data_IF_605523957836
#
_entry.id   IF_605523957836
#
_cell.length_a   1.000
_cell.length_b   1.000
_cell.length_c   1.000
_cell.angle_alpha   90.00
_cell.angle_beta   90.00
_cell.angle_gamma   90.00
#
_symmetry.space_group_name_H-M   'P 1'
#
loop_
_entity.id
_entity.type
_entity.pdbx_description
1 polymer ?
#
# COMPACT_ATOMS: atom_id res chain seq x y z
N UNK A 1 50.77 -45.40 -67.07
CA UNK A 1 49.89 -45.14 -66.30
C UNK A 1 48.82 -46.02 -66.52
N UNK A 2 49.15 -47.64 -65.87
CA UNK A 2 48.42 -47.50 -64.54
C UNK A 2 47.41 -49.04 -64.22
N UNK A 3 47.53 -49.72 -64.02
CA UNK A 3 46.37 -50.77 -64.08
C UNK A 3 45.06 -50.65 -63.12
N UNK A 4 44.03 -51.51 -63.27
CA UNK A 4 42.61 -51.31 -62.73
C UNK A 4 42.63 -51.82 -61.59
N UNK A 5 41.35 -52.19 -61.26
CA UNK A 5 40.84 -52.86 -60.16
C UNK A 5 40.19 -52.40 -58.73
N UNK A 6 39.04 -51.84 -58.64
CA UNK A 6 38.82 -51.60 -57.69
C UNK A 6 37.76 -52.90 -57.30
N UNK A 7 38.61 -54.09 -56.60
CA UNK A 7 37.77 -55.31 -55.88
C UNK A 7 37.46 -54.97 -54.17
N UNK A 8 36.42 -54.92 -54.43
CA UNK A 8 35.55 -54.88 -53.20
C UNK A 8 34.63 -56.03 -53.07
N UNK A 9 36.01 -56.64 -52.23
CA UNK A 9 35.60 -57.77 -51.24
C UNK A 9 36.49 -58.36 -50.44
N UNK A 10 36.08 -57.98 -48.96
CA UNK A 10 36.14 -59.04 -47.96
C UNK A 10 35.23 -58.15 -47.18
N UNK A 11 33.54 -58.52 -47.03
CA UNK A 11 33.29 -58.63 -45.83
C UNK A 11 33.39 -59.44 -45.35
N UNK A 12 33.79 -58.64 -44.00
CA UNK A 12 33.72 -59.84 -42.47
C UNK A 12 32.04 -59.50 -42.70
N UNK A 13 31.26 -60.54 -42.77
CA UNK A 13 29.89 -60.57 -42.48
C UNK A 13 29.45 -60.65 -41.29
N UNK A 14 29.16 -60.10 -40.29
CA UNK A 14 29.24 -59.69 -38.92
C UNK A 14 27.91 -60.34 -38.56
N UNK A 15 27.86 -61.37 -38.18
CA UNK A 15 26.22 -62.29 -37.81
C UNK A 15 26.65 -62.22 -36.12
N UNK A 16 25.42 -61.64 -35.30
CA UNK A 16 24.98 -61.45 -34.94
C UNK A 16 23.51 -61.54 -34.00
N UNK A 17 23.15 -62.39 -33.17
CA UNK A 17 21.81 -62.16 -32.70
C UNK A 17 21.33 -61.17 -31.04
N UNK A 18 20.02 -60.52 -32.01
CA UNK A 18 19.94 -59.83 -31.43
C UNK A 18 19.51 -60.02 -29.50
N UNK A 19 20.53 -59.75 -28.61
CA UNK A 19 19.54 -60.21 -27.67
C UNK A 19 18.33 -59.95 -26.56
N UNK A 20 17.85 -58.80 -27.32
CA UNK A 20 16.62 -58.36 -26.40
C UNK A 20 15.60 -59.47 -27.50
N UNK A 21 15.53 -60.21 -28.54
CA UNK A 21 14.60 -60.64 -29.39
C UNK A 21 15.35 -61.74 -30.16
N UNK A 22 16.34 -61.98 -30.44
CA UNK A 22 17.06 -63.29 -30.73
C UNK A 22 16.45 -63.33 -32.10
N UNK A 23 16.13 -61.61 -33.17
CA UNK A 23 16.60 -61.80 -34.38
C UNK A 23 17.86 -62.05 -34.90
N UNK A 24 17.99 -62.84 -35.84
CA UNK A 24 19.63 -62.93 -36.79
C UNK A 24 20.01 -61.28 -37.30
N UNK A 25 20.79 -61.14 -37.03
CA UNK A 25 21.69 -59.59 -37.93
C UNK A 25 22.19 -60.08 -38.72
N UNK A 26 22.63 -59.63 -39.84
CA UNK A 26 24.04 -59.79 -41.10
C UNK A 26 24.20 -58.20 -41.35
N UNK A 27 25.32 -58.04 -41.06
CA UNK A 27 26.25 -57.00 -40.99
C UNK A 27 26.03 -55.82 -40.04
N UNK A 28 26.66 -54.88 -40.45
CA UNK A 28 26.70 -53.43 -39.08
C UNK A 28 25.21 -52.64 -39.62
N UNK A 29 24.32 -53.01 -38.32
CA UNK A 29 23.26 -52.23 -38.18
C UNK A 29 23.22 -51.89 -36.68
N UNK A 30 22.82 -50.62 -36.94
CA UNK A 30 23.04 -49.83 -35.39
C UNK A 30 21.87 -50.18 -34.74
N UNK A 31 20.76 -50.59 -35.13
CA UNK A 31 19.34 -51.03 -34.54
C UNK A 31 19.06 -52.12 -35.04
N UNK A 32 18.19 -52.85 -34.21
CA UNK A 32 17.89 -54.32 -34.41
C UNK A 32 16.76 -53.83 -35.76
N UNK A 33 16.34 -54.29 -36.47
CA UNK A 33 15.08 -54.26 -37.79
C UNK A 33 13.66 -55.02 -37.16
N UNK A 34 13.97 -55.85 -36.16
CA UNK A 34 12.47 -56.42 -35.12
C UNK A 34 12.09 -55.67 -34.51
N UNK A 35 13.14 -55.29 -33.79
CA UNK A 35 12.49 -54.94 -32.10
C UNK A 35 12.65 -53.25 -31.83
N UNK A 36 13.78 -52.42 -32.57
CA UNK A 36 14.06 -51.24 -32.35
C UNK A 36 15.54 -51.57 -31.37
N UNK A 37 15.92 -52.11 -30.79
CA UNK A 37 17.10 -51.73 -30.28
C UNK A 37 17.99 -51.45 -30.51
N UNK A 38 18.80 -50.27 -29.69
CA UNK A 38 20.12 -49.86 -30.18
C UNK A 38 21.36 -50.46 -29.71
N UNK A 39 22.15 -51.34 -31.00
CA UNK A 39 23.23 -51.34 -30.82
C UNK A 39 24.75 -50.41 -30.01
N UNK A 40 25.15 -50.02 -28.97
CA UNK A 40 25.70 -49.31 -28.70
C UNK A 40 27.21 -50.01 -28.37
N UNK A 41 28.28 -50.10 -29.43
CA UNK A 41 29.30 -50.70 -29.36
C UNK A 41 30.05 -49.66 -29.03
N UNK A 42 30.61 -49.70 -27.30
CA UNK A 42 31.92 -49.33 -26.49
C UNK A 42 32.95 -49.29 -27.09
N UNK A 43 33.87 -47.74 -27.71
CA UNK A 43 35.19 -48.68 -28.34
C UNK A 43 35.80 -48.79 -26.88
N UNK A 44 36.21 -49.71 -26.28
CA UNK A 44 37.83 -50.32 -25.10
C UNK A 44 38.66 -49.67 -25.22
N UNK A 45 38.83 -48.39 -24.68
CA UNK A 45 40.39 -48.13 -24.32
C UNK A 45 41.15 -48.83 -23.78
N UNK A 46 42.25 -48.89 -24.75
CA UNK A 46 43.59 -49.89 -23.97
C UNK A 46 43.95 -49.61 -23.46
N UNK A 47 44.94 -49.96 -21.86
CA UNK A 47 46.09 -49.40 -20.97
C UNK A 47 46.82 -50.08 -21.36
N UNK A 48 48.44 -49.90 -21.37
CA UNK A 48 49.29 -50.88 -21.47
C UNK A 48 49.90 -50.97 -20.02
N UNK A 49 50.20 -52.39 -19.61
CA UNK A 49 50.66 -52.75 -17.99
C UNK A 49 52.05 -51.92 -18.30
N UNK A 50 52.42 -51.06 -16.91
CA UNK A 50 53.43 -50.15 -16.96
C UNK A 50 54.32 -51.32 -16.48
N UNK A 51 54.26 -52.34 -16.01
CA UNK A 51 55.20 -53.22 -15.69
C UNK A 51 55.72 -54.21 -16.65
N UNK A 52 55.00 -54.81 -17.48
CA UNK A 52 54.78 -55.58 -18.65
C UNK A 52 54.64 -55.71 -20.30
N UNK A 53 53.95 -54.20 -20.27
CA UNK A 53 53.97 -52.93 -21.55
C UNK A 53 52.42 -54.49 -22.08
N UNK A 54 51.78 -55.70 -21.28
CA UNK A 54 50.75 -55.94 -22.17
C UNK A 54 49.54 -55.09 -22.18
N UNK A 55 49.18 -55.05 -23.39
CA UNK A 55 47.59 -54.21 -23.93
C UNK A 55 46.91 -55.06 -23.00
N UNK A 56 45.79 -54.11 -22.53
CA UNK A 56 44.75 -54.48 -21.79
C UNK A 56 43.66 -53.99 -21.82
N UNK A 57 42.38 -54.17 -21.61
CA UNK A 57 40.91 -53.35 -21.72
C UNK A 57 41.25 -52.51 -20.25
N UNK A 58 40.70 -50.76 -20.44
CA UNK A 58 40.81 -49.95 -19.60
C UNK A 58 39.93 -49.96 -17.64
N UNK A 59 39.67 -51.42 -18.09
CA UNK A 59 38.73 -51.61 -16.39
C UNK A 59 39.31 -52.88 -16.04
N UNK A 60 40.37 -52.63 -16.33
CA UNK A 60 41.34 -54.26 -15.66
C UNK A 60 41.69 -53.59 -14.58
N UNK A 61 41.56 -54.58 -13.39
CA UNK A 61 42.08 -54.62 -12.02
C UNK A 61 43.40 -54.94 -11.78
N UNK A 62 44.04 -55.90 -12.73
CA UNK A 62 44.95 -56.54 -12.59
C UNK A 62 45.75 -56.73 -13.96
N UNK A 63 46.75 -57.01 -14.11
CA UNK A 63 47.24 -57.24 -15.08
C UNK A 63 47.71 -58.72 -15.12
N UNK A 64 46.70 -59.50 -16.18
CA UNK A 64 46.67 -61.01 -16.55
C UNK A 64 47.75 -61.72 -16.91
N UNK A 65 48.57 -61.24 -17.11
CA UNK A 65 50.22 -61.48 -17.67
C UNK A 65 50.96 -61.36 -16.52
N UNK A 66 50.96 -60.19 -16.00
CA UNK A 66 52.11 -60.48 -14.77
C UNK A 66 51.71 -60.67 -13.26
N UNK A 67 50.05 -60.76 -13.01
CA UNK A 67 49.39 -60.09 -11.64
C UNK A 67 49.66 -58.63 -11.04
N UNK A 68 50.25 -58.01 -11.94
CA UNK A 68 50.26 -56.90 -10.60
C UNK A 68 48.87 -56.01 -10.98
N UNK A 69 48.63 -55.84 -9.98
CA UNK A 69 47.74 -54.62 -9.15
C UNK A 69 47.67 -53.35 -10.70
N UNK A 70 46.67 -52.81 -11.18
CA UNK A 70 47.00 -51.60 -11.74
C UNK A 70 46.40 -50.13 -10.55
N UNK A 71 46.26 -50.66 -9.41
CA UNK A 71 45.39 -49.60 -8.76
C UNK A 71 47.27 -48.99 -7.60
N UNK A 72 47.49 -48.09 -8.01
CA UNK A 72 48.38 -47.67 -6.85
C UNK A 72 47.35 -47.10 -6.24
N UNK A 73 47.63 -47.64 -4.46
CA UNK A 73 46.51 -47.05 -3.60
C UNK A 73 47.53 -45.41 -3.80
N UNK A 74 46.66 -44.93 -4.22
CA UNK A 74 46.76 -43.21 -3.96
C UNK A 74 46.34 -42.68 -2.47
N UNK A 75 46.44 -42.65 -1.18
CA UNK A 75 45.75 -42.16 -0.84
C UNK A 75 45.86 -40.45 -0.84
N UNK A 76 45.17 -39.77 -1.77
CA UNK A 76 44.63 -38.55 -2.20
C UNK A 76 42.99 -38.30 -1.61
N UNK A 77 42.72 -39.17 -0.66
CA UNK A 77 41.36 -38.49 0.10
C UNK A 77 41.58 -37.85 1.48
N UNK A 78 43.02 -37.87 2.16
CA UNK A 78 43.05 -37.11 3.24
C UNK A 78 43.97 -35.78 3.40
N UNK A 79 43.80 -35.15 2.03
CA UNK A 79 44.42 -33.54 1.69
C UNK A 79 43.70 -32.64 1.07
N UNK A 80 42.35 -32.92 0.95
CA UNK A 80 41.03 -32.16 1.00
C UNK A 80 40.59 -31.38 1.95
N UNK A 81 40.07 -32.42 3.05
CA UNK A 81 39.30 -32.12 4.03
C UNK A 81 39.58 -31.08 4.96
N UNK A 82 40.78 -30.63 5.57
CA UNK A 82 41.11 -29.50 6.41
C UNK A 82 40.18 -27.91 5.24
N UNK A 83 41.24 -27.91 4.17
CA UNK A 83 40.03 -27.06 3.26
C UNK A 83 38.61 -26.54 3.29
N UNK A 84 37.91 -27.96 3.35
CA UNK A 84 36.79 -27.66 2.88
C UNK A 84 35.63 -27.65 4.37
N UNK A 85 36.89 -27.90 5.51
CA UNK A 85 36.44 -27.36 7.00
C UNK A 85 36.83 -25.98 7.56
N UNK A 86 37.93 -25.31 7.55
CA UNK A 86 38.15 -24.17 7.39
C UNK A 86 37.37 -23.44 6.60
N UNK A 87 36.55 -23.75 5.32
CA UNK A 87 35.49 -22.88 4.48
C UNK A 87 33.85 -22.58 5.11
N UNK A 88 33.59 -23.92 6.04
CA UNK A 88 32.28 -24.32 6.42
C UNK A 88 32.56 -23.33 7.81
N UNK A 89 33.93 -23.61 8.45
CA UNK A 89 33.88 -22.57 9.91
C UNK A 89 34.00 -21.09 9.41
N UNK A 90 34.60 -21.00 8.42
CA UNK A 90 34.43 -19.32 8.26
C UNK A 90 33.11 -18.72 7.71
N UNK A 91 32.08 -19.59 6.91
CA UNK A 91 30.31 -19.38 6.57
C UNK A 91 29.83 -19.37 7.89
N UNK A 92 30.11 -20.50 8.66
CA UNK A 92 29.43 -20.71 10.19
C UNK A 92 29.61 -19.17 10.66
N UNK A 93 30.66 -18.85 10.86
CA UNK A 93 31.14 -17.74 12.00
C UNK A 93 30.68 -16.34 10.66
N UNK A 94 30.62 -16.08 9.94
CA UNK A 94 30.20 -15.01 8.84
C UNK A 94 28.76 -14.69 9.36
N UNK A 95 27.76 -16.23 9.31
CA UNK A 95 26.49 -16.10 9.60
C UNK A 95 26.09 -15.80 10.91
N UNK A 96 26.91 -16.38 11.50
CA UNK A 96 26.42 -16.05 13.06
C UNK A 96 26.98 -14.23 13.33
N UNK A 97 28.23 -13.99 12.80
CA UNK A 97 28.13 -12.21 12.60
C UNK A 97 27.46 -11.47 11.91
N UNK A 98 26.35 -12.04 10.83
CA UNK A 98 25.33 -11.25 10.08
C UNK A 98 23.83 -11.55 11.11
N UNK A 99 23.99 -12.97 12.08
CA UNK A 99 22.83 -12.82 12.90
C UNK A 99 23.06 -11.65 13.93
N UNK A 100 23.97 -11.96 14.75
CA UNK A 100 24.77 -10.78 15.49
C UNK A 100 24.11 -9.28 15.16
N UNK A 101 24.15 -8.32 13.76
CA UNK A 101 24.26 -7.45 13.55
C UNK A 101 22.66 -7.26 13.33
N UNK A 102 22.18 -8.14 12.67
CA UNK A 102 20.48 -8.19 12.56
C UNK A 102 19.86 -7.99 13.89
N UNK A 103 20.52 -8.36 14.94
CA UNK A 103 19.55 -8.75 16.03
C UNK A 103 20.32 -6.87 16.78
N UNK A 104 21.17 -6.76 16.51
CA UNK A 104 21.79 -5.38 16.67
C UNK A 104 20.52 -4.44 15.94
N UNK A 105 20.52 -4.53 15.07
CA UNK A 105 19.57 -3.43 14.02
C UNK A 105 17.87 -3.67 14.75
N UNK A 106 17.48 -4.86 14.96
CA UNK A 106 16.21 -4.85 15.05
C UNK A 106 15.73 -3.99 16.15
N UNK A 107 16.97 -4.48 17.24
CA UNK A 107 17.32 -3.31 18.65
C UNK A 107 16.70 -1.47 18.24
N UNK A 108 17.11 -1.38 17.26
CA UNK A 108 17.51 0.14 16.89
C UNK A 108 16.59 0.29 16.29
N UNK A 109 16.09 -0.42 15.43
CA UNK A 109 14.34 -0.28 14.81
C UNK A 109 13.03 -0.28 15.42
N UNK A 110 13.38 -1.39 16.80
CA UNK A 110 12.17 -1.17 17.40
C UNK A 110 12.11 0.47 18.31
N UNK A 111 13.78 1.00 18.70
CA UNK A 111 13.57 2.10 19.55
C UNK A 111 13.27 3.36 18.97
N UNK A 112 13.41 3.27 17.56
CA UNK A 112 12.87 4.38 16.34
C UNK A 112 11.51 4.13 16.46
N UNK A 113 10.98 3.05 15.96
CA UNK A 113 9.79 2.71 14.90
C UNK A 113 8.36 2.85 16.21
N UNK A 114 8.76 2.48 17.74
CA UNK A 114 8.08 3.32 18.93
C UNK A 114 7.60 5.03 18.95
N UNK A 115 8.50 5.17 19.02
CA UNK A 115 8.48 6.77 19.31
C UNK A 115 7.66 7.41 17.54
N UNK A 116 7.92 6.53 16.76
CA UNK A 116 7.32 7.29 15.34
C UNK A 116 5.63 6.67 15.48
N UNK A 117 5.26 5.97 16.26
CA UNK A 117 4.02 5.47 16.47
C UNK A 117 2.87 5.87 17.43
N UNK A 118 3.76 6.41 18.18
CA UNK A 118 3.38 7.50 19.26
C UNK A 118 2.93 8.71 18.63
N UNK A 119 4.04 9.68 17.86
CA UNK A 119 4.12 10.47 17.67
C UNK A 119 2.88 10.29 16.18
N UNK A 120 2.98 9.12 15.48
CA UNK A 120 1.17 9.65 14.41
C UNK A 120 0.21 9.37 14.94
N UNK A 121 0.05 8.48 16.26
CA UNK A 121 -1.47 8.62 17.18
C UNK A 121 -1.59 10.43 17.43
N UNK A 122 -0.58 10.62 18.06
CA UNK A 122 -0.84 11.75 18.77
C UNK A 122 -1.27 12.88 17.32
N UNK A 123 -1.10 13.05 16.39
CA UNK A 123 -1.37 13.65 15.26
C UNK A 123 -2.25 13.06 14.70
N UNK A 124 -3.19 11.27 15.06
CA UNK A 124 -4.43 11.68 14.31
C UNK A 124 -3.99 10.83 12.77
N UNK A 125 -2.98 10.14 12.92
CA UNK A 125 -2.80 9.41 11.44
C UNK A 125 -2.80 7.68 11.68
N UNK A 126 -3.38 7.79 10.67
CA UNK A 126 -3.53 5.79 11.09
C UNK A 126 -2.32 4.74 11.16
N UNK A 127 -2.55 4.44 12.08
CA UNK A 127 -1.37 3.32 12.03
C UNK A 127 -2.22 2.00 12.17
N UNK A 128 -2.79 1.59 11.49
CA UNK A 128 -3.17 0.26 11.70
C UNK A 128 -2.28 -0.55 10.88
N UNK A 129 -2.16 -0.47 9.51
CA UNK A 129 -1.30 -1.12 8.58
C UNK A 129 -0.02 -1.22 9.22
N UNK A 130 0.44 0.05 9.64
CA UNK A 130 1.88 0.16 10.50
C UNK A 130 1.54 -1.29 12.03
N UNK A 131 0.53 -1.12 12.85
CA UNK A 131 0.47 -2.15 13.75
C UNK A 131 0.92 -3.74 13.07
N UNK A 132 0.12 -4.13 12.58
CA UNK A 132 0.12 -4.82 11.67
C UNK A 132 1.58 -5.64 11.52
N UNK A 133 2.15 -4.41 10.86
CA UNK A 133 3.63 -5.15 10.38
C UNK A 133 4.30 -5.21 11.59
N UNK A 134 4.25 -4.49 12.85
CA UNK A 134 5.15 -4.59 14.34
C UNK A 134 4.52 -5.64 14.92
N UNK A 135 3.17 -6.63 14.43
CA UNK A 135 2.58 -7.55 15.49
C UNK A 135 3.16 -8.65 14.80
N UNK A 136 3.34 -8.62 13.16
CA UNK A 136 4.13 -9.66 12.79
C UNK A 136 5.88 -9.71 12.78
N UNK A 137 6.87 -8.46 13.10
CA UNK A 137 7.60 -8.55 12.92
C UNK A 137 7.86 -9.10 14.40
N UNK A 138 7.17 -9.04 15.46
CA UNK A 138 7.12 -9.63 16.81
C UNK A 138 7.01 -10.79 17.35
N UNK A 139 5.72 -11.37 15.93
CA UNK A 139 5.75 -12.68 15.92
C UNK A 139 6.93 -13.72 15.06
N UNK A 140 8.01 -13.02 14.54
CA UNK A 140 9.09 -13.78 13.46
C UNK A 140 10.09 -13.36 14.58
N UNK A 141 9.95 -12.56 15.04
CA UNK A 141 11.13 -12.53 16.16
C UNK A 141 11.24 -13.41 17.30
N UNK A 142 9.75 -13.80 17.79
CA UNK A 142 9.76 -14.62 18.93
C UNK A 142 10.17 -16.27 17.91
N UNK A 143 9.70 -16.06 16.97
CA UNK A 143 10.35 -17.74 15.97
C UNK A 143 11.70 -18.07 15.63
N UNK A 144 12.74 -16.65 16.39
CA UNK A 144 13.98 -16.95 15.48
C UNK A 144 14.33 -16.21 14.74
N UNK A 145 13.68 -15.79 13.79
CA UNK A 145 13.65 -15.80 12.60
C UNK A 145 13.79 -13.93 12.36
N UNK A 146 15.36 -13.49 12.83
CA UNK A 146 15.53 -12.06 12.62
C UNK A 146 15.53 -11.44 11.44
N UNK A 147 15.89 -11.89 10.47
CA UNK A 147 16.10 -11.36 9.15
C UNK A 147 14.58 -10.45 8.58
N UNK A 148 13.72 -12.02 8.76
CA UNK A 148 11.98 -11.04 7.89
C UNK A 148 11.62 -10.21 9.31
N UNK A 149 12.07 -10.62 10.68
CA UNK A 149 11.75 -9.58 11.37
C UNK A 149 12.04 -8.29 11.28
N UNK A 150 13.29 -8.07 10.77
CA UNK A 150 14.54 -6.51 10.25
C UNK A 150 13.74 -5.85 9.47
N UNK A 151 13.19 -7.17 8.20
CA UNK A 151 12.48 -6.49 6.78
C UNK A 151 11.15 -5.85 7.45
N UNK A 152 10.64 -6.76 8.25
CA UNK A 152 9.02 -6.09 8.52
C UNK A 152 8.80 -4.53 9.57
N UNK A 153 10.35 -4.60 9.89
CA UNK A 153 10.61 -3.54 11.20
C UNK A 153 10.69 -2.31 10.13
N UNK A 154 11.88 -2.10 9.25
CA UNK A 154 12.08 -1.51 7.97
C UNK A 154 10.58 -1.15 7.59
N UNK A 155 10.11 -1.89 6.55
CA UNK A 155 8.49 -1.90 5.96
C UNK A 155 8.02 -1.17 6.75
N UNK A 156 7.83 -1.09 8.34
CA UNK A 156 6.81 -0.72 9.06
C UNK A 156 6.90 1.25 9.26
N UNK A 157 8.64 1.20 9.39
CA UNK A 157 9.16 2.54 9.51
C UNK A 157 8.87 3.55 8.28
N UNK A 158 9.39 2.72 7.24
CA UNK A 158 9.14 3.72 5.67
C UNK A 158 7.52 3.75 5.42
N UNK A 159 6.74 2.74 5.62
CA UNK A 159 5.02 3.33 6.00
C UNK A 159 4.92 4.33 6.88
N UNK A 160 5.36 4.40 8.12
CA UNK A 160 5.13 5.54 9.23
C UNK A 160 5.76 7.34 8.84
N UNK A 161 6.34 6.73 8.03
CA UNK A 161 7.36 8.04 7.75
C UNK A 161 6.70 8.73 6.32
N UNK A 162 6.40 8.06 5.29
CA UNK A 162 5.56 8.65 4.42
C UNK A 162 4.29 8.73 4.60
N UNK A 163 3.89 8.14 5.80
CA UNK A 163 2.21 8.30 6.07
C UNK A 163 2.26 10.18 6.64
N UNK A 164 3.41 10.24 7.72
CA UNK A 164 3.38 11.05 8.58
C UNK A 164 4.06 12.42 7.46
N UNK A 165 4.89 12.64 6.49
CA UNK A 165 5.16 13.22 5.18
C UNK A 165 4.10 13.81 4.32
N UNK A 166 2.87 12.67 3.91
CA UNK A 166 1.96 13.01 2.85
C UNK A 166 0.85 13.56 4.04
N UNK A 167 1.00 13.94 5.18
CA UNK A 167 0.42 14.35 6.11
C UNK A 167 0.77 15.73 6.29
N UNK A 168 2.04 15.88 6.46
CA UNK A 168 2.47 17.18 6.48
C UNK A 168 2.57 18.17 4.95
N UNK A 169 2.62 17.33 4.50
CA UNK A 169 2.41 18.22 2.77
C UNK A 169 1.34 18.31 2.85
N UNK A 170 0.01 17.86 2.85
CA UNK A 170 -1.45 18.21 3.10
C UNK A 170 -1.44 19.74 3.91
N UNK A 171 -0.90 19.56 5.26
CA UNK A 171 -1.31 20.63 6.04
C UNK A 171 -0.13 21.81 5.35
N UNK A 172 0.89 21.73 5.01
CA UNK A 172 1.53 22.94 3.87
C UNK A 172 0.65 23.31 2.99
N UNK A 173 0.00 22.62 2.17
CA UNK A 173 -0.64 22.86 1.33
C UNK A 173 -2.22 23.71 1.77
N UNK A 174 -2.51 23.45 2.95
CA UNK A 174 -3.43 23.68 3.55
C UNK A 174 -3.23 25.33 4.25
N UNK A 175 -1.63 25.62 4.92
CA UNK A 175 -1.19 26.95 5.50
C UNK A 175 -1.19 27.92 4.18
N UNK A 176 -0.29 27.13 3.21
CA UNK A 176 0.11 28.02 1.79
C UNK A 176 -1.10 28.25 1.11
N UNK A 177 -2.46 28.10 1.19
CA UNK A 177 -4.22 28.37 0.80
C UNK A 177 -4.23 29.82 1.72
N UNK A 178 -4.15 29.31 3.10
CA UNK A 178 -4.35 30.30 4.26
C UNK A 178 -3.47 31.59 3.99
N UNK A 179 -1.97 31.51 3.95
CA UNK A 179 -1.32 32.96 3.37
C UNK A 179 -1.73 33.88 2.09
N UNK A 180 -1.80 33.00 1.44
CA UNK A 180 -2.59 33.73 0.54
C UNK A 180 -3.98 34.38 0.75
N UNK A 181 -4.88 33.84 1.47
CA UNK A 181 -5.78 34.19 2.04
C UNK A 181 -5.62 35.82 2.54
N UNK A 182 -4.50 35.58 3.86
CA UNK A 182 -4.23 36.58 4.98
C UNK A 182 -3.47 37.58 4.18
N UNK A 183 -2.91 37.61 2.71
CA UNK A 183 -2.40 38.52 1.85
C UNK A 183 -3.21 39.12 1.47
N UNK A 184 -4.55 38.75 0.54
CA UNK A 184 -5.90 39.14 0.42
C UNK A 184 -6.23 40.51 1.05
N UNK A 185 -6.53 39.98 2.70
CA UNK A 185 -6.81 40.61 3.84
C UNK A 185 -5.68 41.74 4.11
N UNK A 186 -4.96 41.88 3.63
CA UNK A 186 -3.85 42.54 4.19
C UNK A 186 -3.47 42.33 5.60
N UNK A 187 -3.43 40.79 5.90
CA UNK A 187 -2.86 40.35 7.64
C UNK A 187 -1.56 40.24 7.09
N UNK A 188 -1.00 39.78 8.24
CA UNK A 188 0.60 38.99 8.19
C UNK A 188 0.85 37.80 7.60
N UNK A 189 0.63 37.75 6.03
CA UNK A 189 1.01 36.33 5.85
C UNK A 189 2.23 36.59 5.92
N UNK A 190 3.33 36.93 6.23
CA UNK A 190 4.51 36.37 5.90
C UNK A 190 4.83 35.24 7.12
N UNK A 191 4.48 35.75 8.33
CA UNK A 191 4.71 34.75 9.72
C UNK A 191 3.56 33.19 9.33
N UNK A 192 3.06 33.18 8.70
CA UNK A 192 2.19 31.98 7.93
C UNK A 192 3.66 31.62 6.87
N UNK A 193 3.79 32.03 5.95
CA UNK A 193 4.95 31.41 4.91
C UNK A 193 6.09 31.14 5.14
N UNK A 194 6.54 32.20 6.64
CA UNK A 194 7.71 31.69 7.58
C UNK A 194 7.50 30.10 8.30
N UNK A 195 6.48 29.51 9.13
CA UNK A 195 5.65 28.65 9.28
C UNK A 195 5.81 27.75 8.31
N UNK A 196 5.73 28.00 7.40
CA UNK A 196 5.91 26.83 5.53
C UNK A 196 7.50 26.35 5.59
N UNK A 197 8.11 27.66 5.59
CA UNK A 197 9.21 27.68 5.36
C UNK A 197 10.01 26.43 6.14
N UNK A 198 10.33 26.97 7.76
CA UNK A 198 10.49 26.00 9.12
C UNK A 198 9.72 24.96 8.64
N UNK A 199 8.92 24.40 8.79
CA UNK A 199 8.53 22.57 8.74
C UNK A 199 9.22 22.24 7.38
N UNK A 200 9.30 22.78 6.30
CA UNK A 200 9.97 22.14 4.61
C UNK A 200 11.24 22.02 5.54
N UNK A 201 12.51 22.91 6.08
CA UNK A 201 13.34 22.99 6.82
C UNK A 201 13.60 21.68 7.00
N UNK A 202 12.40 21.39 8.49
CA UNK A 202 12.59 20.37 9.46
C UNK A 202 12.12 18.98 8.80
N UNK A 203 11.37 19.00 7.81
CA UNK A 203 11.32 18.00 7.00
C UNK A 203 12.76 17.75 6.39
N UNK A 204 13.13 18.29 5.52
CA UNK A 204 14.92 18.05 5.51
C UNK A 204 15.44 17.57 6.07
N UNK A 205 15.84 18.32 7.26
CA UNK A 205 16.23 17.92 8.43
C UNK A 205 15.64 16.26 9.12
N UNK A 206 15.37 15.30 8.40
CA UNK A 206 14.34 14.29 9.11
C UNK A 206 13.93 14.86 10.33
N UNK A 207 13.44 15.96 11.03
CA UNK A 207 12.92 16.25 12.46
C UNK A 207 11.08 16.41 12.20
N UNK A 208 10.66 15.17 11.91
CA UNK A 208 9.36 14.86 11.78
C UNK A 208 8.91 15.21 12.97
N UNK A 209 8.91 15.42 14.40
CA UNK A 209 8.02 15.71 15.40
C UNK A 209 8.68 16.95 15.36
N UNK A 210 9.37 17.62 15.23
CA UNK A 210 9.12 19.31 15.03
C UNK A 210 8.70 19.59 13.67
N UNK A 211 8.41 19.02 12.76
CA UNK A 211 7.83 19.31 12.29
C UNK A 211 5.96 19.88 12.02
N UNK A 212 5.53 18.15 12.79
CA UNK A 212 4.54 18.27 13.09
C UNK A 212 4.01 19.27 14.17
N UNK A 213 4.83 19.51 15.04
CA UNK A 213 4.49 20.55 16.09
C UNK A 213 4.44 21.81 15.43
N UNK A 214 5.36 22.46 14.74
CA UNK A 214 5.54 23.60 13.75
C UNK A 214 4.08 23.85 12.86
N UNK A 215 3.50 22.50 12.15
CA UNK A 215 2.57 22.70 11.17
C UNK A 215 1.28 23.02 12.35
N UNK A 216 1.31 22.46 13.73
CA UNK A 216 -0.02 22.53 14.05
C UNK A 216 0.10 23.71 15.15
N UNK A 217 0.95 24.74 15.02
CA UNK A 217 1.04 26.11 15.98
C UNK A 217 0.98 27.36 14.73
N UNK A 218 1.54 26.50 13.68
CA UNK A 218 0.84 27.86 12.11
C UNK A 218 -0.40 27.48 12.10
N UNK A 219 -1.13 26.22 12.32
CA UNK A 219 -2.90 26.62 11.84
C UNK A 219 -3.20 27.00 13.03
N UNK A 220 -2.84 27.32 13.98
CA UNK A 220 -3.32 28.03 15.05
C UNK A 220 -3.20 29.76 15.10
N UNK A 221 -2.07 30.19 14.49
CA UNK A 221 -1.66 31.00 13.92
C UNK A 221 -2.06 31.50 12.64
N UNK A 222 -2.55 31.22 11.72
CA UNK A 222 -3.17 31.21 10.11
C UNK A 222 -5.05 30.87 10.71
N UNK A 223 -4.90 30.75 11.65
CA UNK A 223 -6.42 30.78 12.06
C UNK A 223 -7.36 32.11 12.88
N UNK A 224 -6.05 32.56 13.70
CA UNK A 224 -5.94 33.70 13.73
C UNK A 224 -6.11 34.87 13.03
N UNK A 225 -5.53 34.46 11.96
CA UNK A 225 -4.81 35.71 11.16
C UNK A 225 -6.51 36.05 10.03
N UNK A 226 -6.65 34.76 9.75
CA UNK A 226 -7.43 34.39 8.46
C UNK A 226 -9.30 33.76 9.04
N UNK A 227 -9.26 34.48 10.61
CA UNK A 227 -10.48 34.23 11.24
C UNK A 227 -11.65 34.46 10.91
N UNK A 228 -11.71 35.55 10.77
CA UNK A 228 -12.79 36.42 9.66
C UNK A 228 -13.39 35.92 8.54
N UNK A 229 -12.01 35.45 7.61
CA UNK A 229 -12.29 34.18 6.15
C UNK A 229 -13.33 33.65 6.56
N UNK A 230 -12.69 32.73 7.20
CA UNK A 230 -13.52 31.38 7.88
C UNK A 230 -15.08 31.04 8.49
N UNK A 231 -14.72 32.58 9.55
CA UNK A 231 -16.55 32.66 9.83
C UNK A 231 -17.14 33.14 8.71
N UNK A 232 -16.49 33.97 7.49
CA UNK A 232 -17.81 34.67 6.67
C UNK A 232 -18.18 33.41 6.05
N UNK A 233 -17.11 32.49 5.07
CA UNK A 233 -17.26 31.41 4.67
C UNK A 233 -18.22 30.28 5.36
N UNK A 234 -18.24 30.06 6.53
CA UNK A 234 -19.27 29.69 7.13
C UNK A 234 -20.42 30.47 6.99
N UNK A 235 -20.82 31.39 7.40
CA UNK A 235 -21.75 31.78 7.14
C UNK A 235 -22.61 32.08 5.93
N UNK A 236 -21.73 32.70 4.73
CA UNK A 236 -21.95 32.22 3.47
C UNK A 236 -22.66 30.26 3.36
N UNK A 237 -21.68 29.77 3.20
CA UNK A 237 -22.01 28.22 2.82
C UNK A 237 -23.46 27.87 3.14
N UNK A 238 -23.57 29.00 4.44
CA UNK A 238 -24.98 28.09 5.49
C UNK A 238 -26.02 28.87 5.23
N UNK A 239 -26.31 30.20 4.51
CA UNK A 239 -27.23 30.89 4.05
C UNK A 239 -27.36 30.30 2.53
N UNK A 240 -26.10 29.83 1.75
CA UNK A 240 -26.41 29.06 0.31
C UNK A 240 -27.25 27.90 0.63
N UNK A 241 -26.91 26.64 1.74
CA UNK A 241 -27.82 26.02 1.91
C UNK A 241 -29.18 26.20 2.22
N UNK A 242 -29.13 27.22 3.72
CA UNK A 242 -30.34 27.49 3.93
C UNK A 242 -31.73 27.82 2.79
N UNK A 243 -31.09 28.84 2.08
CA UNK A 243 -31.46 28.89 0.88
C UNK A 243 -32.25 28.07 -0.24
N UNK A 244 -31.26 26.93 -0.52
CA UNK A 244 -31.76 26.03 -1.37
C UNK A 244 -32.81 24.87 -0.53
N UNK A 245 -32.66 24.69 0.43
CA UNK A 245 -33.82 24.14 1.36
C UNK A 245 -35.09 24.55 1.38
N UNK A 246 -34.83 26.14 1.96
CA UNK A 246 -36.38 27.12 1.42
C UNK A 246 -37.30 26.97 0.36
N UNK A 247 -36.35 27.52 -0.96
CA UNK A 247 -36.68 26.52 -2.20
C UNK A 247 -37.47 25.56 -2.06
N UNK A 248 -37.24 24.64 -1.58
CA UNK A 248 -37.89 23.16 -1.94
C UNK A 248 -39.07 23.51 -1.58
N UNK A 249 -39.47 24.10 -0.35
CA UNK A 249 -40.62 24.91 0.14
C UNK A 249 -41.71 25.74 0.24
N UNK A 250 -40.92 26.20 -1.47
CA UNK A 250 -41.60 27.50 -1.79
C UNK A 250 -42.34 28.44 -0.74
N UNK A 251 -40.52 28.80 -0.21
CA UNK A 251 -40.59 29.74 0.39
C UNK A 251 -40.03 31.38 -0.40
N UNK A 252 -40.50 32.56 0.18
CA UNK A 252 -39.87 33.30 -0.83
C UNK A 252 -38.35 33.55 -0.62
N UNK A 253 -37.38 33.62 -1.22
CA UNK A 253 -36.09 33.31 -1.12
C UNK A 253 -35.08 34.55 -2.16
N UNK A 254 -36.32 35.47 -2.29
CA UNK A 254 -35.67 36.65 -3.51
C UNK A 254 -34.73 37.65 -2.78
N UNK A 255 -34.81 38.03 -1.47
CA UNK A 255 -34.13 39.03 -0.95
C UNK A 255 -32.78 38.12 0.05
N UNK A 256 -33.08 36.90 0.86
CA UNK A 256 -32.35 36.46 1.00
C UNK A 256 -31.03 35.98 -0.28
N UNK A 257 -31.46 35.67 -1.53
CA UNK A 257 -30.66 35.27 -2.82
C UNK A 257 -29.98 36.54 -2.75
N UNK A 258 -30.73 37.68 -2.86
CA UNK A 258 -29.95 39.08 -3.48
C UNK A 258 -28.76 39.37 -2.23
N UNK A 259 -28.98 38.79 -1.23
CA UNK A 259 -28.51 39.24 0.32
C UNK A 259 -27.04 38.32 0.04
N UNK A 260 -27.35 36.65 -0.43
CA UNK A 260 -25.98 35.70 -1.06
C UNK A 260 -25.29 36.61 -2.25
N UNK A 261 -25.96 36.93 -3.13
CA UNK A 261 -25.16 37.67 -4.50
C UNK A 261 -24.09 38.93 -3.87
N UNK A 262 -24.77 39.80 -3.23
CA UNK A 262 -23.88 40.76 -3.17
C UNK A 262 -23.02 40.23 -1.86
N UNK A 263 -22.93 39.50 -0.52
CA UNK A 263 -22.54 38.71 -0.30
C UNK A 263 -21.30 38.11 -1.05
N UNK A 264 -21.69 37.44 -2.30
CA UNK A 264 -20.56 36.69 -2.76
C UNK A 264 -19.55 37.86 -3.86
N UNK A 265 -20.30 39.17 -4.44
CA UNK A 265 -18.92 40.37 -4.63
C UNK A 265 -18.50 40.65 -3.54
N UNK A 266 -18.92 40.64 -2.54
CA UNK A 266 -17.91 41.79 -1.66
C UNK A 266 -16.43 40.52 -1.00
N UNK A 267 -17.47 38.93 -1.06
CA UNK A 267 -16.24 38.04 -1.11
C UNK A 267 -14.88 37.99 -1.75
N UNK A 268 -15.48 37.79 -3.43
CA UNK A 268 -14.67 38.38 -4.69
C UNK A 268 -13.94 39.52 -4.81
N UNK A 269 -14.58 40.58 -3.65
CA UNK A 269 -13.52 42.24 -3.90
C UNK A 269 -12.96 41.82 -2.55
N UNK A 270 -12.64 40.69 -1.82
CA UNK A 270 -11.96 40.76 -0.55
C UNK A 270 -12.38 40.91 0.76
N UNK A 271 -13.55 41.61 0.52
CA UNK A 271 -14.08 42.61 1.67
C UNK A 271 -15.03 41.19 2.56
N UNK A 272 -14.17 40.34 3.09
CA UNK A 272 -15.01 39.44 3.96
C UNK A 272 -15.82 39.45 5.27
N UNK A 273 -15.40 40.86 5.53
CA UNK A 273 -16.07 41.52 6.87
C UNK A 273 -17.87 41.73 6.51
N UNK A 274 -17.56 42.69 5.23
CA UNK A 274 -19.05 42.50 4.77
C UNK A 274 -19.50 41.95 3.88
N UNK A 275 -19.12 40.42 3.65
CA UNK A 275 -19.51 39.22 3.18
C UNK A 275 -20.81 38.28 4.05
N UNK A 276 -19.83 38.32 5.56
CA UNK A 276 -20.38 37.53 6.56
C UNK A 276 -21.79 38.56 7.33
N UNK A 277 -21.27 39.73 7.18
CA UNK A 277 -22.51 40.60 7.63
C UNK A 277 -24.09 40.65 6.74
N UNK A 278 -23.49 40.60 5.20
CA UNK A 278 -24.53 40.12 4.02
C UNK A 278 -25.25 38.51 4.42
N UNK A 279 -24.47 37.56 4.35
CA UNK A 279 -24.89 36.47 4.82
C UNK A 279 -25.96 36.01 6.10
N UNK A 280 -24.74 36.92 7.49
CA UNK A 280 -25.78 37.01 8.61
C UNK A 280 -27.25 37.64 8.19
N UNK A 281 -27.32 38.64 7.79
CA UNK A 281 -28.55 39.33 6.98
C UNK A 281 -29.59 38.51 6.60
N UNK A 282 -29.17 37.72 5.54
CA UNK A 282 -29.95 36.64 4.68
C UNK A 282 -30.33 35.30 5.80
N UNK A 283 -29.50 35.02 6.77
CA UNK A 283 -30.05 33.54 7.50
C UNK A 283 -31.29 34.10 8.35
N UNK A 284 -30.83 35.87 9.11
CA UNK A 284 -31.90 35.98 9.76
C UNK A 284 -32.92 36.61 9.58
N UNK A 285 -33.30 36.98 7.91
CA UNK A 285 -34.15 36.90 7.25
C UNK A 285 -35.00 35.91 6.88
N UNK A 286 -34.76 34.84 6.68
CA UNK A 286 -34.96 33.39 6.56
C UNK A 286 -35.49 33.07 7.74
N UNK A 287 -34.48 32.89 9.05
CA UNK A 287 -34.81 32.11 10.02
C UNK A 287 -36.34 33.53 10.86
N UNK A 288 -36.83 34.45 10.25
CA UNK A 288 -38.25 35.01 10.82
C UNK A 288 -39.20 34.59 9.90
N UNK A 289 -38.82 34.34 8.17
CA UNK A 289 -40.04 33.59 7.50
C UNK A 289 -40.64 31.82 8.50
N UNK A 290 -39.39 31.39 8.60
CA UNK A 290 -39.06 30.14 8.55
C UNK A 290 -40.04 29.22 9.89
N UNK A 291 -40.47 29.99 11.02
CA UNK A 291 -41.57 29.39 11.77
C UNK A 291 -42.91 29.04 11.20
N UNK A 292 -43.29 29.51 10.75
CA UNK A 292 -44.91 29.36 10.08
C UNK A 292 -44.78 28.63 8.71
N UNK A 293 -43.84 28.65 8.45
CA UNK A 293 -43.41 27.30 6.68
C UNK A 293 -43.30 26.05 7.67
N UNK A 294 -42.70 25.99 8.37
CA UNK A 294 -42.00 24.60 9.29
C UNK A 294 -43.10 24.21 9.80
N UNK A 295 -44.21 24.94 10.57
CA UNK A 295 -44.77 24.60 11.50
C UNK A 295 -45.98 24.24 10.76
N UNK A 296 -46.49 24.40 9.38
CA UNK A 296 -47.26 23.59 8.28
C UNK A 296 -46.95 22.68 7.85
N UNK A 297 -45.54 22.43 7.35
CA UNK A 297 -44.83 21.78 7.02
C UNK A 297 -44.87 20.36 7.60
N UNK A 298 -44.56 20.44 9.09
CA UNK A 298 -44.67 19.36 9.84
C UNK A 298 -45.83 19.12 10.36
N UNK A 299 -46.81 19.71 9.63
CA UNK A 299 -48.73 18.93 9.90
C UNK A 299 -48.66 18.20 8.89
N UNK A 300 -48.14 18.69 7.64
CA UNK A 300 -48.42 17.90 6.56
C UNK A 300 -47.54 16.28 6.74
N UNK A 301 -46.26 16.20 6.70
CA UNK A 301 -45.60 15.65 6.72
C UNK A 301 -45.99 14.39 8.38
N UNK A 302 -46.40 14.63 9.18
CA UNK A 302 -47.31 14.15 10.26
C UNK A 302 -48.63 13.23 9.44
N UNK A 303 -49.18 14.17 8.57
CA UNK A 303 -50.72 13.38 7.53
C UNK A 303 -49.80 12.51 6.93
N UNK A 304 -49.24 12.80 5.90
CA UNK A 304 -48.18 11.84 5.34
C UNK A 304 -47.88 10.36 5.92
N UNK A 305 -47.32 10.58 7.22
CA UNK A 305 -46.41 9.37 7.87
C UNK A 305 -47.93 8.90 8.16
N UNK A 306 -49.12 9.03 8.81
CA UNK A 306 -50.20 7.94 9.14
C UNK A 306 -50.80 7.44 7.85
N UNK A 307 -50.82 8.31 6.61
CA UNK A 307 -51.47 7.55 5.70
C UNK A 307 -50.52 6.50 4.97
N UNK A 308 -49.16 6.63 5.41
CA UNK A 308 -48.49 5.80 4.47
C UNK A 308 -48.34 4.47 5.47
N UNK A 309 -48.64 4.88 6.83
CA UNK A 309 -49.04 3.27 7.84
C UNK A 309 -49.96 3.17 7.96
N UNK A 310 -51.29 3.62 7.40
CA UNK A 310 -52.85 2.96 6.72
C UNK A 310 -52.39 2.24 5.84
N UNK A 311 -51.62 3.04 5.13
CA UNK A 311 -50.81 1.97 3.82
C UNK A 311 -50.50 0.74 4.24
N UNK A 312 -49.71 0.56 5.10
CA UNK A 312 -48.81 -0.60 5.45
C UNK A 312 -47.45 -0.73 5.33
N UNK A 313 -46.89 0.78 4.88
CA UNK A 313 -45.76 1.07 4.47
C UNK A 313 -44.70 0.73 5.92
N UNK A 314 -43.64 0.35 5.83
CA UNK A 314 -42.57 0.51 6.98
C UNK A 314 -41.98 2.23 6.70
N UNK A 315 -42.54 2.95 8.04
CA UNK A 315 -42.36 4.05 8.36
C UNK A 315 -41.04 4.21 9.54
N UNK A 316 -40.78 3.65 9.62
CA UNK A 316 -39.38 3.35 10.91
C UNK A 316 -38.60 4.46 11.10
N UNK A 317 -37.98 4.50 9.75
CA UNK A 317 -36.88 5.74 9.50
C UNK A 317 -37.92 7.58 9.56
N UNK A 318 -38.53 7.60 8.98
CA UNK A 318 -39.69 8.85 8.90
C UNK A 318 -40.22 9.41 10.26
N UNK A 319 -40.60 8.36 10.92
CA UNK A 319 -40.92 8.48 12.58
C UNK A 319 -39.65 9.33 12.79
N UNK A 320 -38.27 8.75 12.87
CA UNK A 320 -37.08 9.01 13.75
C UNK A 320 -37.05 10.44 13.16
N UNK A 321 -36.97 10.80 11.83
CA UNK A 321 -36.25 11.76 10.96
C UNK A 321 -37.53 13.06 11.67
N UNK A 322 -38.71 12.43 11.30
CA UNK A 322 -39.63 13.91 11.86
C UNK A 322 -39.59 14.39 13.11
N UNK A 323 -39.67 13.46 14.00
CA UNK A 323 -39.76 13.51 15.91
C UNK A 323 -38.62 14.63 16.12
N UNK A 324 -37.05 14.41 15.08
CA UNK A 324 -35.60 15.43 15.28
C UNK A 324 -36.16 16.22 14.74
N UNK A 325 -36.97 16.86 13.57
CA UNK A 325 -37.50 18.12 13.08
C UNK A 325 -38.30 18.58 14.14
N UNK A 326 -39.35 18.19 14.71
CA UNK A 326 -39.89 18.54 15.80
C UNK A 326 -39.46 19.64 17.02
N UNK A 327 -37.77 17.99 17.27
CA UNK A 327 -37.51 18.65 18.71
C UNK A 327 -36.76 19.81 18.39
N UNK A 328 -35.74 20.10 16.80
CA UNK A 328 -35.17 20.62 16.24
C UNK A 328 -36.38 22.61 16.57
N UNK A 329 -37.28 22.46 16.00
CA UNK A 329 -38.48 23.30 15.79
C UNK A 329 -38.31 23.72 17.39
N UNK A 330 -38.42 23.23 18.06
CA UNK A 330 -38.63 23.88 19.79
C UNK A 330 -37.63 24.31 20.13
N UNK A 331 -36.30 23.84 19.81
CA UNK A 331 -35.13 24.57 20.04
C UNK A 331 -35.00 25.70 19.31
N UNK A 332 -35.68 26.78 18.55
CA UNK A 332 -35.73 27.57 17.55
C UNK A 332 -34.54 27.23 16.52
N UNK A 333 -34.55 26.14 16.40
CA UNK A 333 -32.84 26.10 15.31
C UNK A 333 -34.42 25.26 14.11
N UNK A 334 -34.48 26.30 13.33
CA UNK A 334 -34.99 26.39 11.95
C UNK A 334 -34.30 25.71 11.09
N UNK A 335 -32.98 26.25 10.78
CA UNK A 335 -32.44 25.49 9.77
C UNK A 335 -32.02 23.98 9.61
N UNK A 336 -31.79 23.77 11.11
CA UNK A 336 -31.91 22.28 11.17
C UNK A 336 -33.29 21.70 10.91
N UNK A 337 -34.57 22.29 11.67
CA UNK A 337 -35.49 21.58 11.27
C UNK A 337 -36.11 21.54 9.88
N UNK A 338 -35.67 22.48 9.04
CA UNK A 338 -36.15 22.47 7.36
C UNK A 338 -34.93 21.24 7.00
N UNK A 339 -33.44 20.99 7.45
CA UNK A 339 -33.00 20.28 6.82
C UNK A 339 -33.07 18.49 6.75
N UNK A 340 -33.91 18.37 8.25
CA UNK A 340 -34.60 17.27 8.50
C UNK A 340 -36.00 16.73 7.79
N UNK A 341 -36.68 17.96 7.70
CA UNK A 341 -38.13 18.16 6.50
C UNK A 341 -37.32 17.78 5.15
N UNK A 342 -36.12 18.14 4.42
CA UNK A 342 -35.77 17.48 3.57
C UNK A 342 -35.25 16.27 3.58
N UNK A 343 -34.77 15.59 4.53
CA UNK A 343 -34.32 14.39 4.65
C UNK A 343 -35.77 13.43 4.84
N UNK A 344 -36.57 14.41 5.40
CA UNK A 344 -37.95 13.36 5.58
C UNK A 344 -39.00 13.26 4.05
N UNK A 345 -38.71 13.99 3.17
CA UNK A 345 -39.16 14.10 1.86
C UNK A 345 -38.38 13.05 1.27
N UNK A 346 -37.29 13.22 1.09
CA UNK A 346 -36.39 12.31 0.48
C UNK A 346 -36.43 10.50 0.65
N UNK A 347 -37.08 10.42 2.03
CA UNK A 347 -37.52 9.17 2.51
C UNK A 347 -39.04 9.11 1.96
N UNK A 348 -39.80 10.05 1.75
CA UNK A 348 -41.35 9.79 1.79
C UNK A 348 -41.20 9.34 0.18
N UNK A 349 -40.24 9.98 -0.57
CA UNK A 349 -40.34 9.31 -2.54
C UNK A 349 -39.56 8.29 -2.46
N UNK A 350 -38.47 7.28 -1.49
CA UNK A 350 -38.55 5.76 -1.80
C UNK A 350 -39.26 5.22 -1.38
N UNK A 351 -40.78 5.54 -0.72
CA UNK A 351 -41.67 4.22 -0.48
C UNK A 351 -42.74 4.36 -1.43
#
# INVERSE_FOLDING_TARGET
>A
MSDPTENDMTGIDFEFDCPECGTHIQGEVDRCPSCGVEFVIEEVAELECPACHAAMPGDSRSCPLCGRGMVEDAPLREQQEPERKDLKEEAEKEQKEREKALREEFSVLVSRVGPLVALAKDHSIDTTAARRQIDKAVTLGKRREVDPAVRSMRECQEMLERSIADRLERDIMYLEGLAEVARKMGSDHQAIEKVVADTRERMSAQDLAGALDQVRSGKLLAEQLTGKYVEAHELYEGLEKLILNSEMFYLDVREPRKLLNEAREAGDGGDWTTMGILARKGQEELNGALPDMLAVELRKAKQSLLDAKARGKDVTTMIKVLKDAGVSMKRERYGEALERLTEFHAEEKKL
#
